data_IF_530811103036
#
_entry.id   IF_530811103036
#
_cell.length_a   1.000
_cell.length_b   1.000
_cell.length_c   1.000
_cell.angle_alpha   90.00
_cell.angle_beta   90.00
_cell.angle_gamma   90.00
#
_symmetry.space_group_name_H-M   'P 1'
#
loop_
_entity.id
_entity.type
_entity.pdbx_description
1 polymer ?
#
# COMPACT_ATOMS: atom_id res chain seq x y z
N UNK A 1 18.82 -12.37 -6.10
CA UNK A 1 19.81 -12.60 -7.47
C UNK A 1 19.27 -11.19 -8.26
N UNK A 2 18.33 -10.64 -8.43
CA UNK A 2 18.64 -9.62 -9.64
C UNK A 2 19.78 -8.58 -8.86
N UNK A 3 19.10 -8.14 -7.70
CA UNK A 3 19.86 -7.43 -6.68
C UNK A 3 21.74 -7.31 -6.78
N UNK A 4 21.65 -8.48 -6.51
CA UNK A 4 23.14 -9.35 -6.68
C UNK A 4 23.78 -9.08 -7.80
N UNK A 5 23.29 -9.43 -9.03
CA UNK A 5 23.45 -8.76 -10.64
C UNK A 5 23.67 -7.70 -10.84
N UNK A 6 23.14 -6.80 -10.12
CA UNK A 6 23.38 -5.40 -10.46
C UNK A 6 24.49 -4.67 -10.13
N UNK A 7 24.66 -5.31 -8.82
CA UNK A 7 26.48 -4.59 -8.29
C UNK A 7 27.11 -5.30 -9.09
N UNK A 8 27.43 -6.18 -9.49
CA UNK A 8 28.49 -6.47 -10.68
C UNK A 8 29.41 -5.83 -11.59
N UNK A 9 28.26 -5.40 -12.08
CA UNK A 9 28.73 -4.04 -13.37
C UNK A 9 27.83 -3.14 -14.16
N UNK A 10 27.88 -1.97 -14.69
CA UNK A 10 26.91 -1.35 -15.33
C UNK A 10 26.47 -2.22 -16.21
N UNK A 11 26.53 -3.10 -17.02
CA UNK A 11 25.82 -3.90 -18.10
C UNK A 11 24.93 -4.43 -17.41
N UNK A 12 25.29 -5.15 -16.52
CA UNK A 12 24.19 -6.06 -15.30
C UNK A 12 23.15 -5.40 -15.08
N UNK A 13 23.60 -3.99 -14.55
CA UNK A 13 22.43 -3.18 -13.80
C UNK A 13 21.52 -2.66 -14.83
N UNK A 14 22.28 -1.97 -16.00
CA UNK A 14 21.10 -1.70 -17.22
C UNK A 14 20.30 -2.50 -17.24
N UNK A 15 20.69 -4.06 -17.68
CA UNK A 15 19.44 -5.32 -17.59
C UNK A 15 18.68 -5.16 -16.58
N UNK A 16 19.04 -5.33 -15.55
CA UNK A 16 18.11 -5.70 -14.52
C UNK A 16 17.49 -4.17 -14.53
N UNK A 17 17.39 -3.65 -14.35
CA UNK A 17 16.50 -1.86 -14.93
C UNK A 17 15.68 -2.00 -15.84
N UNK A 18 16.10 -2.93 -17.18
CA UNK A 18 15.51 -2.65 -18.60
C UNK A 18 14.63 -4.03 -18.38
N UNK A 19 15.10 -4.85 -18.19
CA UNK A 19 14.66 -6.45 -18.22
C UNK A 19 14.34 -6.79 -17.16
N UNK A 20 14.88 -7.56 -16.05
CA UNK A 20 14.75 -8.24 -15.28
C UNK A 20 13.62 -7.86 -14.14
N UNK A 21 13.53 -6.44 -13.47
CA UNK A 21 12.76 -6.07 -12.78
C UNK A 21 11.27 -6.15 -13.70
N UNK A 22 11.35 -5.90 -14.65
CA UNK A 22 9.77 -5.76 -15.33
C UNK A 22 9.60 -7.18 -15.32
N UNK A 23 10.39 -8.26 -16.09
CA UNK A 23 9.47 -9.81 -15.78
C UNK A 23 9.61 -9.81 -14.47
N UNK A 24 10.57 -10.20 -13.60
CA UNK A 24 9.80 -10.49 -12.19
C UNK A 24 8.16 -9.86 -12.16
N UNK A 25 7.90 -8.89 -12.01
CA UNK A 25 6.79 -8.44 -11.70
C UNK A 25 5.86 -8.95 -12.72
N UNK A 26 6.01 -9.50 -13.66
CA UNK A 26 4.58 -9.62 -14.89
C UNK A 26 4.53 -11.45 -14.42
N UNK A 27 5.81 -11.84 -14.15
CA UNK A 27 5.56 -13.38 -13.90
C UNK A 27 5.24 -13.35 -11.75
N UNK A 28 5.33 -12.40 -11.35
CA UNK A 28 5.03 -12.27 -9.83
C UNK A 28 3.34 -11.74 -9.97
N UNK A 29 2.95 -10.69 -10.68
CA UNK A 29 1.58 -10.21 -10.79
C UNK A 29 0.98 -9.78 -12.02
N UNK A 30 0.65 -11.06 -12.61
CA UNK A 30 0.70 -10.75 -13.95
C UNK A 30 -0.49 -10.16 -14.12
N UNK A 31 -1.84 -10.26 -13.91
CA UNK A 31 -2.96 -9.93 -13.93
C UNK A 31 -3.21 -8.19 -13.78
N UNK A 32 -2.33 -7.43 -12.37
CA UNK A 32 -2.13 -6.48 -12.26
C UNK A 32 -0.89 -5.72 -13.10
N UNK A 33 -0.09 -6.29 -13.81
CA UNK A 33 0.83 -5.67 -14.55
C UNK A 33 0.39 -5.26 -15.77
N UNK A 34 -0.58 -6.18 -16.47
CA UNK A 34 -1.21 -5.98 -17.68
C UNK A 34 -2.26 -4.40 -17.16
N UNK A 35 -3.01 -4.79 -16.20
CA UNK A 35 -3.85 -3.49 -16.01
C UNK A 35 -3.00 -2.30 -15.80
N UNK A 36 -2.14 -2.31 -15.02
CA UNK A 36 -1.53 -1.01 -14.67
C UNK A 36 -0.24 -0.72 -16.16
N UNK A 37 -0.14 -1.30 -16.99
CA UNK A 37 0.39 -1.04 -18.56
C UNK A 37 -0.56 -1.10 -19.85
N UNK A 38 -1.81 -0.84 -19.60
CA UNK A 38 -2.69 -0.64 -20.31
C UNK A 38 -2.90 1.01 -21.06
N UNK A 39 -2.84 1.61 -19.94
CA UNK A 39 -2.68 3.48 -20.47
C UNK A 39 -1.87 3.94 -21.31
N UNK A 40 -0.59 3.22 -21.89
CA UNK A 40 0.73 3.59 -23.02
C UNK A 40 1.32 4.16 -22.58
N UNK A 41 1.88 4.86 -21.04
CA UNK A 41 2.70 5.17 -20.07
C UNK A 41 3.43 4.57 -20.21
N UNK A 42 4.73 4.07 -20.43
CA UNK A 42 5.86 3.48 -20.79
C UNK A 42 6.76 3.48 -19.45
N UNK A 43 6.30 3.96 -18.60
CA UNK A 43 6.21 3.83 -17.08
C UNK A 43 4.83 3.24 -16.00
N UNK A 44 5.42 2.52 -15.21
CA UNK A 44 4.62 2.11 -14.39
C UNK A 44 5.21 3.35 -13.56
N UNK A 45 4.67 4.20 -12.65
CA UNK A 45 4.71 5.28 -11.79
C UNK A 45 6.09 4.89 -10.43
N UNK A 46 7.00 5.45 -10.88
CA UNK A 46 7.90 4.76 -9.83
C UNK A 46 9.19 3.78 -9.78
N UNK A 47 9.32 3.43 -11.40
CA UNK A 47 10.18 2.13 -11.74
C UNK A 47 9.86 0.79 -11.33
N UNK A 48 10.74 -0.15 -12.49
CA UNK A 48 9.90 -1.77 -12.24
C UNK A 48 10.96 -2.11 -10.92
N UNK A 49 12.27 -1.59 -10.17
CA UNK A 49 12.82 -2.19 -9.34
C UNK A 49 11.80 -1.54 -8.19
N UNK A 50 11.44 -0.64 -7.64
CA UNK A 50 10.36 -0.45 -6.62
C UNK A 50 8.82 -0.91 -6.32
N UNK A 51 8.16 -1.30 -7.61
CA UNK A 51 7.51 -2.27 -8.12
C UNK A 51 8.02 -3.10 -7.24
N UNK A 52 8.96 -3.87 -8.13
CA UNK A 52 9.35 -5.36 -7.83
C UNK A 52 9.56 -5.32 -6.08
N UNK A 53 10.31 -4.42 -4.92
CA UNK A 53 10.40 -4.23 -3.75
C UNK A 53 8.99 -4.39 -3.31
N UNK A 54 8.08 -3.45 -3.59
CA UNK A 54 6.75 -3.85 -2.92
C UNK A 54 6.23 -4.89 -3.34
N UNK A 55 6.10 -5.66 -4.07
CA UNK A 55 5.55 -6.60 -4.12
C UNK A 55 5.81 -7.88 -3.44
N UNK A 56 7.49 -7.88 -2.57
CA UNK A 56 8.15 -8.72 -2.12
C UNK A 56 8.39 -8.18 -0.34
N UNK A 57 8.71 -6.84 0.17
CA UNK A 57 9.24 -6.34 1.58
C UNK A 57 8.10 -6.06 2.17
N UNK A 58 7.92 -6.34 3.05
CA UNK A 58 6.85 -5.39 4.24
C UNK A 58 8.22 -4.25 4.55
N UNK A 59 8.11 -3.36 4.67
CA UNK A 59 9.08 -2.32 5.57
C UNK A 59 8.77 -1.80 6.85
N UNK A 60 8.08 -2.82 7.76
CA UNK A 60 7.85 -2.96 9.16
C UNK A 60 7.72 -1.47 9.46
N UNK A 61 8.24 -0.88 10.59
CA UNK A 61 8.36 0.33 11.59
C UNK A 61 9.56 0.76 12.22
N UNK A 62 10.37 2.05 12.26
CA UNK A 62 11.38 2.18 12.69
C UNK A 62 10.62 3.00 13.68
N UNK A 63 11.69 3.51 15.24
CA UNK A 63 11.29 3.99 16.35
C UNK A 63 11.40 5.22 15.94
N UNK A 64 11.54 5.70 14.63
CA UNK A 64 11.31 7.56 14.66
C UNK A 64 10.43 7.47 13.04
N UNK A 65 9.85 6.38 12.64
CA UNK A 65 9.27 6.24 11.08
C UNK A 65 8.02 6.86 10.50
N UNK A 66 7.61 6.27 10.07
CA UNK A 66 6.14 6.70 9.27
C UNK A 66 5.15 6.22 10.34
N UNK A 67 5.15 5.54 11.27
CA UNK A 67 4.06 4.96 12.27
C UNK A 67 4.79 5.40 13.63
N UNK A 68 3.66 5.56 14.36
CA UNK A 68 4.00 5.75 16.16
C UNK A 68 3.58 4.54 16.72
N UNK A 69 4.59 3.78 16.40
CA UNK A 69 4.28 1.96 16.48
C UNK A 69 5.77 1.52 16.83
N UNK A 70 5.68 0.51 18.24
CA UNK A 70 6.74 -0.77 18.71
C UNK A 70 7.63 -0.60 17.14
N UNK A 71 8.47 -0.90 17.32
CA UNK A 71 10.14 -1.12 16.20
C UNK A 71 9.68 -2.46 15.69
N UNK A 72 8.84 -2.66 14.30
CA UNK A 72 8.84 -3.62 13.33
C UNK A 72 9.46 -4.14 12.78
N UNK A 73 10.54 -5.14 12.50
CA UNK A 73 11.75 -5.06 11.18
C UNK A 73 11.15 -5.44 9.96
N UNK A 74 11.94 -4.29 9.23
CA UNK A 74 11.19 -5.05 7.77
C UNK A 74 11.86 -6.51 7.31
N UNK A 75 11.08 -7.00 6.66
CA UNK A 75 11.61 -8.44 6.08
C UNK A 75 10.94 -8.87 4.51
N UNK A 76 11.20 -9.69 4.25
CA UNK A 76 10.77 -9.98 2.76
C UNK A 76 9.38 -11.09 3.05
N UNK A 77 8.51 -11.12 2.02
CA UNK A 77 7.27 -11.29 1.96
C UNK A 77 6.85 -12.13 0.61
N UNK A 78 7.00 -13.37 1.20
CA UNK A 78 7.10 -14.64 0.12
C UNK A 78 5.80 -14.85 -1.10
N UNK A 79 5.37 -14.78 -0.86
CA UNK A 79 3.74 -14.51 -1.14
C UNK A 79 2.61 -13.36 -0.72
N UNK A 80 2.53 -12.03 -1.75
CA UNK A 80 1.72 -11.01 -1.64
C UNK A 80 0.77 -11.14 -2.65
N UNK A 81 -0.52 -10.72 -2.34
CA UNK A 81 -1.27 -10.79 -2.70
C UNK A 81 -2.19 -9.44 -3.29
N UNK A 82 -2.38 -8.82 -4.05
CA UNK A 82 -2.73 -7.31 -4.93
C UNK A 82 -4.39 -7.28 -5.34
N UNK A 83 -4.74 -6.77 -4.71
CA UNK A 83 -6.18 -6.91 -5.50
C UNK A 83 -7.00 -5.32 -5.40
N UNK A 84 -7.61 -5.35 -6.47
CA UNK A 84 -8.43 -4.15 -7.00
C UNK A 84 -9.89 -3.85 -5.84
N UNK A 85 -10.40 -5.07 -5.66
CA UNK A 85 -11.54 -4.58 -4.90
C UNK A 85 -11.06 -4.54 -3.78
N UNK A 86 -9.98 -4.80 -3.32
CA UNK A 86 -9.25 -4.50 -2.05
C UNK A 86 -8.90 -3.28 -2.04
N UNK A 87 -8.30 -2.67 -2.99
CA UNK A 87 -7.94 -1.19 -2.92
C UNK A 87 -9.50 -0.05 -3.30
N UNK A 88 -10.49 -0.19 -3.95
CA UNK A 88 -11.56 -0.07 -3.71
C UNK A 88 -12.28 0.49 -2.06
N UNK A 89 -11.99 -0.35 -0.95
CA UNK A 89 -12.27 0.06 0.17
C UNK A 89 -11.49 1.17 1.09
N UNK A 90 -10.44 1.50 0.20
CA UNK A 90 -9.36 2.63 0.79
C UNK A 90 -9.96 4.07 0.01
N UNK A 91 -10.50 3.62 -0.97
CA UNK A 91 -11.62 5.26 -1.66
C UNK A 91 -12.43 5.80 -1.20
N UNK A 92 -11.83 6.77 -0.82
CA UNK A 92 -12.91 8.12 -1.07
C UNK A 92 -14.05 8.13 -1.89
N UNK A 93 -15.25 8.26 -1.65
CA UNK A 93 -16.98 8.34 -2.57
C UNK A 93 -16.26 8.92 -3.86
N UNK A 94 -15.38 10.03 -4.22
CA UNK A 94 -15.24 10.87 -5.37
C UNK A 94 -13.86 10.23 -5.88
N UNK A 95 -13.28 9.61 -5.43
CA UNK A 95 -12.23 8.67 -6.22
C UNK A 95 -12.48 7.65 -6.56
N UNK A 96 -13.69 6.89 -6.45
CA UNK A 96 -13.73 5.63 -6.67
C UNK A 96 -13.66 5.01 -8.01
N UNK A 97 -13.53 6.02 -8.88
CA UNK A 97 -13.08 5.75 -10.28
C UNK A 97 -11.86 5.43 -10.45
N UNK A 98 -10.74 6.37 -9.37
CA UNK A 98 -9.17 5.46 -9.71
C UNK A 98 -9.16 4.18 -9.47
N UNK A 99 -7.90 3.49 -10.00
CA UNK A 99 -7.47 2.23 -9.57
C UNK A 99 -6.45 2.36 -8.87
N UNK A 100 -6.99 1.45 -7.61
CA UNK A 100 -5.84 1.28 -6.90
C UNK A 100 -5.72 -0.24 -6.56
N UNK A 101 -4.76 -1.15 -6.09
CA UNK A 101 -4.45 -2.23 -5.99
C UNK A 101 -3.96 -2.27 -4.19
N UNK A 102 -4.27 -3.12 -3.33
CA UNK A 102 -4.05 -3.13 -2.35
C UNK A 102 -3.60 -5.09 -1.95
N UNK A 103 -2.64 -5.19 -1.63
CA UNK A 103 -2.23 -5.96 -0.44
C UNK A 103 -2.90 -6.44 0.65
N UNK A 104 -3.12 -7.77 0.77
CA UNK A 104 -3.64 -8.75 2.20
C UNK A 104 -2.43 -7.83 3.33
N UNK A 105 -2.86 -7.46 4.78
CA UNK A 105 -1.83 -6.84 5.87
C UNK A 105 -1.02 -8.20 5.67
N UNK A 106 0.23 -7.52 5.99
CA UNK A 106 1.41 -8.60 6.94
C UNK A 106 0.97 -8.23 8.42
N UNK A 107 0.92 -9.39 9.27
CA UNK A 107 0.16 -9.42 10.54
C UNK A 107 1.59 -9.35 11.19
N UNK A 108 2.21 -8.89 12.33
CA UNK A 108 3.10 -8.92 13.28
C UNK A 108 2.18 -8.77 14.63
N UNK A 109 2.29 -10.52 15.38
CA UNK A 109 1.80 -10.43 16.52
C UNK A 109 2.24 -10.01 17.86
N UNK A 110 1.71 -9.64 19.05
CA UNK A 110 1.94 -9.07 20.01
C UNK A 110 3.11 -8.26 20.35
N UNK A 111 2.65 -7.13 19.39
CA UNK A 111 3.76 -5.80 19.63
C UNK A 111 3.73 -4.84 21.04
N UNK A 112 3.71 -5.55 21.70
CA UNK A 112 3.44 -4.95 23.15
C UNK A 112 2.12 -4.05 23.33
N UNK A 113 2.31 -2.44 23.81
CA UNK A 113 1.06 -1.71 23.39
C UNK A 113 0.26 -1.90 22.82
N UNK A 114 0.80 -2.00 21.22
CA UNK A 114 0.23 -1.91 20.40
C UNK A 114 -0.54 -2.73 19.65
N UNK A 115 -0.47 -4.14 20.85
CA UNK A 115 -1.12 -5.29 20.38
C UNK A 115 -1.02 -6.09 18.74
N UNK A 116 -1.75 -6.51 18.28
CA UNK A 116 -1.65 -6.92 16.85
C UNK A 116 -1.65 -6.18 15.74
N UNK A 117 -0.75 -5.89 14.84
CA UNK A 117 -0.23 -4.41 13.29
C UNK A 117 -0.47 -5.35 12.80
N UNK A 118 -0.87 -4.74 11.40
CA UNK A 118 -1.01 -5.06 9.85
C UNK A 118 -0.47 -4.16 9.13
N UNK A 119 1.09 -4.45 8.21
CA UNK A 119 1.68 -3.75 7.35
C UNK A 119 0.69 -4.34 5.95
N UNK A 120 0.33 -2.70 5.18
CA UNK A 120 -0.15 -3.26 3.96
C UNK A 120 0.19 -2.37 2.96
N UNK A 121 0.19 -2.69 1.94
CA UNK A 121 0.79 -2.12 0.66
C UNK A 121 -0.25 -2.18 -0.51
N UNK A 122 0.47 -0.95 -1.26
CA UNK A 122 -0.66 -0.64 -2.62
C UNK A 122 0.09 -0.21 -3.64
N UNK A 123 -0.67 -0.13 -5.07
CA UNK A 123 -0.23 0.65 -5.88
C UNK A 123 -0.94 0.93 -6.91
N UNK A 124 -1.11 2.85 -7.08
CA UNK A 124 -1.92 3.27 -7.93
C UNK A 124 -1.79 3.12 -9.36
N UNK A 125 -2.87 3.10 -10.11
CA UNK A 125 -2.75 3.08 -11.59
C UNK A 125 -2.89 4.40 -12.02
N UNK A 126 -1.56 4.85 -12.88
CA UNK A 126 -2.28 6.49 -13.67
C UNK A 126 -2.20 7.83 -12.32
N UNK A 127 -0.95 7.52 -11.47
CA UNK A 127 -1.43 8.01 -10.36
C UNK A 127 -1.46 9.22 -9.98
N UNK A 128 -0.65 9.94 -11.21
CA UNK A 128 -0.46 11.56 -11.76
C UNK A 128 -1.87 12.06 -12.22
N UNK A 129 -2.78 11.11 -12.61
CA UNK A 129 -3.56 11.75 -13.60
C UNK A 129 -4.91 10.96 -12.62
N UNK A 130 -5.14 10.86 -11.03
CA UNK A 130 -5.84 10.02 -10.15
C UNK A 130 -6.39 11.23 -9.41
N UNK A 131 -7.95 11.12 -9.15
CA UNK A 131 -8.65 12.07 -8.43
C UNK A 131 -8.08 11.98 -6.81
N UNK A 132 -7.55 10.86 -6.58
CA UNK A 132 -6.65 11.04 -5.11
C UNK A 132 -6.08 12.62 -5.29
N UNK A 133 -5.32 12.27 -6.49
CA UNK A 133 -3.67 13.22 -6.22
C UNK A 133 -4.20 14.83 -6.52
N UNK A 134 -5.59 14.53 -7.14
CA UNK A 134 -6.15 16.29 -7.42
C UNK A 134 -6.53 16.40 -6.07
N UNK A 135 -6.69 15.34 -5.30
CA UNK A 135 -7.96 16.24 -4.33
C UNK A 135 -6.97 16.11 -3.16
N UNK A 136 -5.88 15.62 -2.81
CA UNK A 136 -4.74 15.98 -2.31
C UNK A 136 -3.86 17.22 -2.31
N UNK A 137 -3.88 17.19 -3.87
CA UNK A 137 -3.46 18.75 -4.26
C UNK A 137 -4.35 20.34 -3.52
N UNK A 138 -5.61 19.61 -3.79
CA UNK A 138 -7.25 20.90 -3.81
C UNK A 138 -6.99 20.59 -1.87
N UNK A 139 -6.88 19.80 -1.44
CA UNK A 139 -7.07 19.66 -0.05
C UNK A 139 -5.63 20.43 1.16
N UNK A 140 -4.51 20.94 -0.08
CA UNK A 140 -3.04 21.22 0.56
C UNK A 140 -2.84 20.29 1.09
N UNK A 141 -3.03 19.07 1.20
CA UNK A 141 -1.94 17.68 2.45
C UNK A 141 -0.30 18.59 2.04
N UNK A 142 -0.40 18.27 3.16
CA UNK A 142 1.40 17.94 3.64
C UNK A 142 2.35 16.40 3.42
N UNK A 143 3.00 16.90 2.52
CA UNK A 143 4.54 15.79 2.51
C UNK A 143 5.05 15.78 3.60
N UNK A 144 5.34 14.49 4.06
CA UNK A 144 6.27 13.91 5.51
C UNK A 144 7.50 14.54 5.22
N UNK A 145 7.78 15.41 6.57
CA UNK A 145 8.77 16.42 5.99
C UNK A 145 10.15 15.53 6.59
N UNK A 146 10.65 14.25 6.80
CA UNK A 146 11.70 13.34 6.79
C UNK A 146 11.67 12.31 6.30
N UNK A 147 10.43 11.76 6.39
CA UNK A 147 10.26 9.93 5.66
C UNK A 147 10.18 10.19 4.28
N UNK A 148 10.60 9.15 3.30
CA UNK A 148 10.40 9.13 2.19
C UNK A 148 9.63 7.71 1.66
N UNK A 149 9.20 7.08 0.88
CA UNK A 149 8.63 5.67 -0.02
C UNK A 149 9.98 4.82 0.47
N UNK A 150 9.60 3.98 0.66
CA UNK A 150 10.75 2.58 1.10
C UNK A 150 10.97 1.59 -0.02
N UNK A 151 10.00 2.39 -0.90
CA UNK A 151 10.01 1.13 -2.06
C UNK A 151 10.91 2.82 -3.08
N UNK A 152 10.71 3.64 -4.09
CA UNK A 152 11.07 4.30 -4.54
C UNK A 152 12.08 5.82 -4.11
N UNK A 153 12.09 5.26 -2.76
CA UNK A 153 11.99 7.02 -2.47
C UNK A 153 11.90 8.25 -2.58
N UNK A 154 10.62 8.29 -2.98
CA UNK A 154 9.82 9.79 -3.23
C UNK A 154 8.90 10.09 -1.96
N UNK A 155 8.73 11.60 -1.89
CA UNK A 155 8.29 12.03 -1.10
C UNK A 155 6.85 11.21 -0.92
N UNK A 156 6.21 11.17 0.11
CA UNK A 156 4.88 10.98 1.48
C UNK A 156 3.89 11.96 1.36
N UNK A 157 2.35 12.20 0.83
CA UNK A 157 1.58 12.79 1.28
C UNK A 157 0.98 11.93 2.38
N UNK A 158 0.30 12.46 3.53
CA UNK A 158 -0.39 11.70 4.80
C UNK A 158 -1.51 12.28 4.38
N UNK A 159 -1.69 10.23 4.20
CA UNK A 159 -3.69 10.31 3.76
C UNK A 159 -4.41 10.39 4.95
N UNK A 160 -4.44 10.21 6.13
CA UNK A 160 -5.08 10.67 7.21
C UNK A 160 -4.91 12.06 7.51
N UNK A 161 -3.99 13.36 7.93
CA UNK A 161 -4.37 14.11 7.65
C UNK A 161 -5.10 15.25 6.46
N UNK A 162 -5.08 14.49 5.20
CA UNK A 162 -5.74 14.45 4.03
C UNK A 162 -7.30 14.44 4.32
N UNK A 163 -7.22 13.71 5.44
CA UNK A 163 -9.15 13.17 5.35
C UNK A 163 -9.56 12.01 4.14
N UNK A 164 -8.76 11.58 3.84
CA UNK A 164 -8.44 10.35 2.31
C UNK A 164 -8.84 9.04 3.16
N UNK A 165 -9.25 8.82 3.97
CA UNK A 165 -9.51 7.14 4.86
C UNK A 165 -10.60 7.07 4.84
N UNK A 166 -11.44 6.34 4.24
CA UNK A 166 -12.65 6.24 4.41
C UNK A 166 -12.47 4.55 5.13
N UNK A 167 -14.07 4.73 6.31
CA UNK A 167 -14.15 4.03 7.15
C UNK A 167 -13.93 2.24 6.67
N UNK A 168 -14.44 2.57 5.47
CA UNK A 168 -14.47 0.72 4.89
C UNK A 168 -13.22 0.22 4.66
N UNK A 169 -11.78 1.43 4.99
CA UNK A 169 -10.69 0.71 5.00
C UNK A 169 -10.72 0.16 6.03
N UNK A 170 -10.91 0.52 7.33
CA UNK A 170 -11.11 -0.32 8.61
C UNK A 170 -11.48 -1.53 8.62
N UNK A 171 -12.96 -1.79 7.93
CA UNK A 171 -13.40 -2.82 7.96
C UNK A 171 -12.97 -3.89 6.52
N UNK A 172 -12.52 -3.50 5.63
CA UNK A 172 -11.33 -4.29 4.76
C UNK A 172 -10.13 -4.76 5.70
N UNK A 173 -9.72 -4.62 6.42
CA UNK A 173 -8.84 -4.59 7.14
C UNK A 173 -8.72 -5.30 8.36
N UNK A 174 -10.11 -5.69 9.18
CA UNK A 174 -10.60 -6.19 10.14
C UNK A 174 -9.87 -5.70 11.38
N UNK A 175 -9.47 -4.29 11.20
CA UNK A 175 -8.78 -3.28 11.84
C UNK A 175 -9.86 -2.50 12.90
N UNK A 176 -9.27 -2.05 13.84
CA UNK A 176 -10.53 -1.21 14.79
C UNK A 176 -10.40 0.35 13.95
N UNK A 177 -11.43 0.87 14.70
CA UNK A 177 -12.12 2.45 13.49
C UNK A 177 -10.97 3.09 14.16
N UNK A 178 -10.70 3.89 13.27
CA UNK A 178 -9.58 5.35 13.26
C UNK A 178 -8.18 4.86 13.46
N UNK A 179 -7.95 3.47 13.67
CA UNK A 179 -6.41 2.55 13.52
C UNK A 179 -5.89 2.96 12.01
N UNK A 180 -6.23 3.18 11.40
CA UNK A 180 -5.68 2.96 9.64
C UNK A 180 -4.80 4.13 9.72
N UNK A 181 -3.43 4.35 9.50
CA UNK A 181 -2.78 5.07 8.99
C UNK A 181 -2.11 4.50 7.33
N UNK A 182 -1.85 5.61 6.68
CA UNK A 182 -1.42 5.37 5.21
C UNK A 182 -0.99 6.45 4.67
N UNK A 183 -0.32 6.37 4.04
CA UNK A 183 0.82 7.09 3.03
C UNK A 183 0.92 6.95 1.49
N UNK A 184 0.93 7.57 0.96
CA UNK A 184 0.85 8.00 -0.72
C UNK A 184 2.17 8.49 -1.43
N UNK A 185 2.87 7.68 -2.07
CA UNK A 185 3.87 8.63 -2.61
C UNK A 185 4.10 9.37 -3.84
N UNK A 186 4.63 10.21 -4.42
CA UNK A 186 4.32 11.08 -5.61
C UNK A 186 3.85 10.21 -6.77
N UNK A 187 4.60 8.98 -6.56
CA UNK A 187 4.74 7.73 -7.80
C UNK A 187 3.55 6.85 -7.41
N UNK A 188 2.98 6.91 -6.52
CA UNK A 188 1.31 6.07 -6.30
C UNK A 188 1.74 5.00 -5.61
N UNK A 189 2.89 4.65 -5.22
CA UNK A 189 2.99 3.70 -3.88
C UNK A 189 2.38 4.17 -2.56
N UNK A 190 1.20 3.22 -2.39
CA UNK A 190 0.46 3.01 -0.76
C UNK A 190 1.18 2.17 0.14
N UNK A 191 1.39 2.49 1.36
CA UNK A 191 1.86 1.92 2.79
C UNK A 191 0.97 2.46 3.56
N UNK A 192 0.79 1.49 4.51
CA UNK A 192 -0.07 1.86 5.63
C UNK A 192 0.18 0.58 6.65
N UNK A 193 -0.35 0.83 7.89
CA UNK A 193 -0.37 0.33 9.34
C UNK A 193 -1.77 0.34 9.71
N UNK A 194 -2.17 -0.65 10.57
CA UNK A 194 -3.39 -1.00 11.04
C UNK A 194 -3.40 -1.44 12.65
N UNK A 195 -3.62 -0.97 13.63
CA UNK A 195 -4.12 -2.26 14.46
C UNK A 195 -5.64 -3.00 14.20
N UNK A 196 -4.89 -4.61 13.86
CA UNK A 196 -5.54 -5.60 14.03
C UNK A 196 -6.54 -5.86 14.93
N UNK A 197 -8.11 -6.71 15.02
CA UNK A 197 -8.93 -7.05 15.77
C UNK A 197 -8.44 -8.20 16.28
N UNK A 198 -8.74 -8.50 17.55
CA UNK A 198 -8.71 -9.92 17.57
C UNK A 198 -9.28 -10.96 16.89
N UNK A 199 -8.56 -12.11 16.22
CA UNK A 199 -9.30 -12.99 15.75
C UNK A 199 -10.08 -13.76 17.29
N UNK A 200 -11.44 -13.23 16.94
CA UNK A 200 -12.02 -13.85 18.41
C UNK A 200 -12.38 -15.63 17.54
N UNK A 201 -12.19 -17.05 18.35
CA UNK A 201 -12.48 -18.15 17.82
C UNK A 201 -13.86 -18.58 17.77
N UNK A 202 -14.49 -17.50 18.59
CA UNK A 202 -16.27 -17.44 18.57
C UNK A 202 -17.30 -17.36 17.06
N UNK A 203 -17.79 -18.53 17.08
CA UNK A 203 -19.06 -18.33 16.13
C UNK A 203 -20.29 -17.39 16.75
N UNK A 204 -19.74 -16.42 17.34
CA UNK A 204 -21.13 -15.66 17.52
C UNK A 204 -21.23 -14.75 16.53
N UNK A 205 -21.92 -14.92 15.63
CA UNK A 205 -22.85 -14.09 14.56
C UNK A 205 -22.53 -12.51 15.19
N UNK A 206 -22.26 -11.62 15.53
CA UNK A 206 -22.88 -10.17 15.88
C UNK A 206 -24.13 -9.80 15.13
N UNK A 207 -25.42 -10.48 15.27
CA UNK A 207 -26.38 -9.60 14.61
C UNK A 207 -26.55 -8.00 14.63
N UNK A 208 -26.27 -7.74 13.54
CA UNK A 208 -26.53 -5.83 13.08
C UNK A 208 -27.36 -6.01 12.78
N UNK A 209 -28.86 -6.10 13.59
CA UNK A 209 -29.80 -5.70 13.26
C UNK A 209 -29.98 -4.25 13.28
N UNK A 210 -30.29 -3.69 12.33
CA UNK A 210 -31.39 -2.56 12.06
C UNK A 210 -30.63 -0.93 11.84
N UNK A 211 -30.63 -0.88 10.64
CA UNK A 211 -31.35 0.78 10.26
C UNK A 211 -31.40 0.31 9.28
N UNK A 212 -32.63 0.39 8.24
CA UNK A 212 -33.99 1.27 8.14
C UNK A 212 -34.92 1.00 7.01
N UNK A 213 -36.10 0.59 7.90
CA UNK A 213 -37.11 0.31 6.93
C UNK A 213 -37.43 1.64 5.71
N UNK A 214 -37.73 0.76 4.82
CA UNK A 214 -37.94 1.89 3.53
C UNK A 214 -39.65 2.04 3.73
N UNK A 215 -40.08 3.20 4.57
CA UNK A 215 -41.52 3.99 4.08
C UNK A 215 -41.77 5.58 3.85
#
# INVERSE_FOLDING_TARGET
MIALMSCVCKWFDEIAKRILWKEFCRTRAPKMMLDLQSCGSHSVDGNWKALGKLLIYCSGCSQRGLFNITCVPGHFVHRTRFSRTSGKSFLVPQCRTDVLYVCDPCEHLDQGDDGDVGFFRGVFKSFSASKVRKMLIERQAKLHPTEVCPYCKAKLWNMLQAKMIPRSACIRLGAYDDSVECYVCLNGHMLGTSSLLPLSDSDEASDFEQCSKFD
#
